data_IF_364364057662
#
_entry.id   IF_364364057662
#
_cell.length_a   1.000
_cell.length_b   1.000
_cell.length_c   1.000
_cell.angle_alpha   90.00
_cell.angle_beta   90.00
_cell.angle_gamma   90.00
#
_symmetry.space_group_name_H-M   'P 1'
#
loop_
_entity.id
_entity.type
_entity.pdbx_description
1 polymer ?
#
# COMPACT_ATOMS: atom_id res chain seq x y z
N UNK A 1 18.33 -21.61 4.43
CA UNK A 1 16.85 -20.99 4.64
C UNK A 1 16.90 -20.27 6.24
N UNK A 2 17.20 -20.97 7.31
CA UNK A 2 17.16 -20.40 8.66
C UNK A 2 17.58 -19.05 9.02
N UNK A 3 18.62 -18.66 8.11
CA UNK A 3 19.85 -17.76 8.39
C UNK A 3 18.85 -16.22 7.74
N UNK A 4 18.45 -16.41 6.99
CA UNK A 4 17.31 -15.38 6.47
C UNK A 4 16.38 -14.84 6.88
N UNK A 5 15.73 -15.63 7.46
CA UNK A 5 14.61 -15.38 8.82
C UNK A 5 15.43 -14.83 9.65
N UNK A 6 16.44 -15.20 10.27
CA UNK A 6 16.55 -14.61 11.19
C UNK A 6 17.75 -12.99 10.82
N UNK A 7 18.24 -12.41 9.64
CA UNK A 7 18.65 -11.13 9.07
C UNK A 7 16.99 -10.69 9.26
N UNK A 8 16.12 -11.07 8.75
CA UNK A 8 14.71 -10.24 8.46
C UNK A 8 14.87 -9.64 9.92
N UNK A 9 14.30 -10.93 11.12
CA UNK A 9 13.93 -10.64 12.44
C UNK A 9 15.21 -9.32 13.18
N UNK A 10 15.71 -9.65 12.82
CA UNK A 10 16.89 -8.59 12.96
C UNK A 10 17.05 -7.09 12.66
N UNK A 11 16.30 -6.89 10.85
CA UNK A 11 16.44 -5.49 10.49
C UNK A 11 14.88 -5.55 11.29
N UNK A 12 13.75 -6.28 12.01
CA UNK A 12 12.93 -5.86 12.13
C UNK A 12 12.72 -4.88 13.62
N UNK A 13 13.59 -6.08 14.33
CA UNK A 13 14.23 -5.52 15.77
C UNK A 13 14.86 -4.56 16.16
N UNK A 14 15.78 -4.33 15.18
CA UNK A 14 16.84 -3.28 14.97
C UNK A 14 15.78 -1.49 14.71
N UNK A 15 14.78 -1.59 14.32
CA UNK A 15 14.03 -0.56 13.12
C UNK A 15 12.65 -0.43 14.38
N UNK A 16 12.58 -1.64 15.20
CA UNK A 16 11.23 -1.73 16.41
C UNK A 16 12.02 -0.29 17.57
N UNK A 17 12.91 -0.81 17.86
CA UNK A 17 13.57 -0.27 19.10
C UNK A 17 14.11 0.96 18.80
N UNK A 18 14.56 1.49 17.73
CA UNK A 18 14.85 2.95 17.12
C UNK A 18 13.98 3.91 17.12
N UNK A 19 12.56 3.10 16.69
CA UNK A 19 11.13 4.14 16.30
C UNK A 19 10.55 4.07 17.33
N UNK A 20 10.54 3.58 18.64
CA UNK A 20 9.54 3.49 19.36
C UNK A 20 9.97 4.86 20.54
N UNK A 21 10.96 5.21 20.62
CA UNK A 21 11.10 6.90 21.44
C UNK A 21 11.18 7.71 20.83
N UNK A 22 10.62 7.86 19.75
CA UNK A 22 10.77 9.56 19.18
C UNK A 22 9.55 9.60 18.28
N UNK A 23 8.43 10.21 18.60
CA UNK A 23 7.52 11.12 18.23
C UNK A 23 7.35 10.69 16.28
N UNK A 24 7.79 9.50 15.84
CA UNK A 24 7.64 9.03 14.25
C UNK A 24 5.82 9.28 13.91
N UNK A 25 5.15 8.82 15.06
CA UNK A 25 3.91 9.52 14.36
C UNK A 25 3.57 10.66 13.60
N UNK A 26 4.82 11.79 13.99
CA UNK A 26 4.56 13.10 13.39
C UNK A 26 5.31 13.00 12.04
N UNK A 27 5.90 11.96 12.09
CA UNK A 27 6.65 11.98 11.09
C UNK A 27 6.22 12.01 9.33
N UNK A 28 4.93 11.53 9.37
CA UNK A 28 4.24 11.41 7.88
C UNK A 28 2.84 12.84 8.39
N UNK A 29 3.14 13.78 7.95
CA UNK A 29 2.13 14.65 7.35
C UNK A 29 0.66 14.38 7.64
N UNK A 30 -0.05 14.43 8.04
CA UNK A 30 -1.75 14.03 7.91
C UNK A 30 -2.10 14.29 6.88
N UNK A 31 -2.08 15.25 6.09
CA UNK A 31 -2.69 15.17 4.85
C UNK A 31 -1.54 14.71 3.62
N UNK A 32 -0.80 14.40 3.96
CA UNK A 32 0.36 12.97 2.71
C UNK A 32 -0.76 11.62 3.15
N UNK A 33 -0.91 11.68 4.35
CA UNK A 33 -1.80 10.13 4.51
C UNK A 33 -3.25 10.15 4.17
N UNK A 34 -3.16 11.71 4.41
CA UNK A 34 -5.22 11.61 3.74
C UNK A 34 -5.30 11.83 2.37
N UNK A 35 -4.65 11.63 1.67
CA UNK A 35 -4.37 12.17 0.13
C UNK A 35 -4.01 10.63 -0.03
N UNK A 36 -2.76 9.68 0.64
CA UNK A 36 -3.21 8.54 -0.20
C UNK A 36 -4.14 7.40 0.20
N UNK A 37 -4.74 7.66 1.67
CA UNK A 37 -5.67 7.24 1.78
C UNK A 37 -7.25 7.15 1.09
N UNK A 38 -7.03 8.56 0.52
CA UNK A 38 -8.38 9.10 -0.91
C UNK A 38 -8.25 7.80 -1.92
N UNK A 39 -6.50 8.13 -2.57
CA UNK A 39 -6.15 7.70 -3.51
C UNK A 39 -6.54 6.03 -3.36
N UNK A 40 -5.93 5.82 -2.75
CA UNK A 40 -6.58 4.07 -2.40
C UNK A 40 -7.42 3.51 -2.01
N UNK A 41 -8.70 4.64 -1.60
CA UNK A 41 -9.82 4.27 -1.53
C UNK A 41 -10.80 3.28 -2.08
N UNK A 42 -11.24 2.33 -1.53
CA UNK A 42 -12.21 1.21 -2.24
C UNK A 42 -13.30 1.86 -3.11
N UNK A 43 -13.85 3.14 -2.77
CA UNK A 43 -15.09 4.08 -3.62
C UNK A 43 -14.07 4.68 -4.47
N UNK A 44 -12.98 5.16 -4.72
CA UNK A 44 -12.62 5.34 -5.92
C UNK A 44 -11.57 4.24 -6.78
N UNK A 45 -11.44 3.26 -6.06
CA UNK A 45 -11.08 1.86 -7.06
C UNK A 45 -12.13 1.67 -7.94
N UNK A 46 -13.32 1.25 -7.08
CA UNK A 46 -14.03 0.82 -8.13
C UNK A 46 -15.61 1.09 -8.01
N UNK A 47 -15.62 2.39 -7.80
CA UNK A 47 -16.93 3.46 -8.26
C UNK A 47 -17.30 2.79 -9.70
N UNK A 48 -18.14 2.51 -9.94
CA UNK A 48 -18.81 2.52 -11.71
C UNK A 48 -17.54 1.44 -12.42
N UNK A 49 -16.66 0.91 -12.02
CA UNK A 49 -15.82 -0.17 -12.37
C UNK A 49 -16.24 -1.61 -12.91
N UNK A 50 -17.20 -1.97 -11.53
CA UNK A 50 -17.66 -3.14 -11.56
C UNK A 50 -19.16 -2.99 -11.55
N UNK A 51 -19.86 -3.89 -12.55
CA UNK A 51 -21.84 -3.50 -12.74
C UNK A 51 -22.25 -4.97 -11.70
N UNK A 52 -23.36 -5.06 -11.35
CA UNK A 52 -24.16 -5.88 -11.41
C UNK A 52 -23.93 -7.79 -12.06
N UNK A 53 -24.07 -7.71 -13.28
CA UNK A 53 -23.58 -8.52 -14.27
C UNK A 53 -22.18 -9.04 -13.73
N UNK A 54 -21.26 -7.89 -13.61
CA UNK A 54 -19.70 -8.93 -13.42
C UNK A 54 -19.66 -9.49 -12.19
N UNK A 55 -20.55 -9.26 -11.20
CA UNK A 55 -20.66 -9.41 -10.21
C UNK A 55 -21.26 -10.87 -9.87
N UNK A 56 -22.32 -10.90 -10.45
CA UNK A 56 -23.28 -12.24 -10.71
C UNK A 56 -22.42 -13.46 -11.10
N UNK A 57 -21.22 -12.69 -12.36
CA UNK A 57 -20.56 -13.94 -13.10
C UNK A 57 -18.93 -14.16 -12.04
N UNK A 58 -18.75 -13.23 -11.63
CA UNK A 58 -17.86 -13.64 -10.06
C UNK A 58 -18.19 -15.07 -9.27
N UNK A 59 -19.74 -14.53 -8.86
CA UNK A 59 -20.34 -15.70 -7.71
C UNK A 59 -20.41 -16.92 -8.47
N UNK A 60 -21.26 -16.71 -9.98
CA UNK A 60 -21.16 -18.36 -10.52
C UNK A 60 -19.75 -19.05 -10.88
N UNK A 61 -18.38 -18.19 -11.00
CA UNK A 61 -17.18 -18.83 -10.74
C UNK A 61 -16.83 -19.47 -9.35
N UNK A 62 -17.28 -18.75 -8.93
CA UNK A 62 -16.62 -19.20 -7.04
C UNK A 62 -17.71 -20.51 -6.91
N UNK A 63 -18.87 -20.07 -7.52
CA UNK A 63 -19.39 -21.35 -7.18
C UNK A 63 -19.43 -22.86 -7.45
N UNK A 64 -19.46 -22.49 -8.97
CA UNK A 64 -18.55 -23.83 -9.71
C UNK A 64 -17.63 -23.98 -9.36
N UNK A 65 -16.06 -23.28 -8.80
CA UNK A 65 -15.02 -23.73 -8.31
C UNK A 65 -14.85 -24.55 -6.90
N UNK A 66 -16.57 -24.14 -5.96
CA UNK A 66 -16.71 -24.62 -4.60
C UNK A 66 -17.47 -26.16 -4.89
N UNK A 67 -17.62 -26.77 -6.45
CA UNK A 67 -18.56 -27.74 -6.87
C UNK A 67 -16.98 -28.51 -7.58
N UNK A 68 -15.62 -27.74 -7.32
CA UNK A 68 -14.58 -28.77 -8.02
C UNK A 68 -14.70 -28.87 -9.63
N UNK A 69 -15.29 -27.80 -10.46
CA UNK A 69 -15.32 -27.41 -11.98
C UNK A 69 -15.23 -25.67 -11.97
N UNK A 70 -14.05 -25.48 -11.82
CA UNK A 70 -13.86 -23.87 -11.66
C UNK A 70 -14.38 -23.61 -12.96
N UNK A 71 -15.06 -22.57 -12.90
CA UNK A 71 -15.32 -21.40 -14.53
C UNK A 71 -14.46 -20.49 -15.06
N UNK A 72 -13.80 -20.88 -16.28
CA UNK A 72 -13.51 -19.50 -16.57
C UNK A 72 -14.36 -18.09 -16.24
N UNK A 73 -13.58 -17.03 -16.67
CA UNK A 73 -14.07 -15.89 -16.41
C UNK A 73 -14.38 -15.90 -18.23
N UNK A 74 -15.55 -14.82 -18.09
CA UNK A 74 -15.55 -14.40 -19.60
C UNK A 74 -14.22 -13.30 -20.14
N UNK A 75 -14.27 -13.13 -21.57
CA UNK A 75 -13.68 -12.57 -22.07
C UNK A 75 -13.40 -11.00 -21.64
N UNK A 76 -14.56 -10.76 -21.40
CA UNK A 76 -15.11 -8.90 -20.85
C UNK A 76 -14.85 -8.76 -19.38
N UNK A 77 -15.44 -9.85 -18.88
CA UNK A 77 -15.14 -9.76 -17.10
C UNK A 77 -13.13 -9.65 -17.00
N UNK A 78 -13.02 -10.74 -17.84
CA UNK A 78 -11.52 -10.89 -17.88
C UNK A 78 -10.48 -9.44 -18.12
N UNK A 79 -10.95 -8.67 -19.23
CA UNK A 79 -10.50 -7.31 -19.48
C UNK A 79 -10.40 -6.24 -18.77
N UNK A 80 -11.80 -6.41 -17.90
CA UNK A 80 -12.36 -5.53 -16.91
C UNK A 80 -11.63 -5.21 -15.95
N UNK A 81 -11.14 -6.95 -15.19
CA UNK A 81 -10.20 -7.00 -14.31
C UNK A 81 -9.23 -6.80 -14.39
N UNK A 82 -8.29 -7.05 -15.47
CA UNK A 82 -6.90 -6.58 -15.99
C UNK A 82 -6.39 -4.90 -16.42
N UNK A 83 -7.82 -4.31 -16.64
CA UNK A 83 -7.94 -2.47 -16.33
C UNK A 83 -7.87 -2.05 -15.19
N UNK A 84 -8.64 -2.96 -14.35
CA UNK A 84 -8.91 -2.46 -12.72
C UNK A 84 -7.36 -2.60 -12.11
N UNK A 85 -6.34 -4.07 -12.60
CA UNK A 85 -5.53 -4.26 -11.97
C UNK A 85 -4.34 -3.09 -12.31
N UNK A 86 -4.54 -2.53 -13.86
CA UNK A 86 -3.70 -1.49 -14.31
C UNK A 86 -3.56 -0.63 -13.37
N UNK A 87 -5.07 0.21 -13.24
CA UNK A 87 -5.29 1.26 -12.60
C UNK A 87 -4.58 1.46 -11.30
N UNK A 88 -5.18 0.15 -10.11
CA UNK A 88 -4.77 -0.06 -8.97
C UNK A 88 -2.70 0.00 -9.06
N UNK A 89 -2.15 -0.70 -10.01
CA UNK A 89 -0.48 -0.81 -9.96
C UNK A 89 -0.71 0.71 -10.18
N UNK A 90 -0.87 1.52 -10.87
CA UNK A 90 -0.46 3.41 -11.02
C UNK A 90 -0.91 3.82 -10.23
N UNK A 91 -2.05 3.56 -9.33
CA UNK A 91 -2.74 4.35 -7.95
C UNK A 91 -1.36 3.80 -6.41
N UNK A 92 -1.35 2.90 -6.92
CA UNK A 92 -0.10 2.06 -5.54
C UNK A 92 1.32 2.48 -5.95
N UNK A 93 1.53 3.35 -7.32
CA UNK A 93 2.98 3.80 -7.45
C UNK A 93 3.14 5.43 -7.00
N UNK A 94 1.49 5.98 -7.22
CA UNK A 94 1.11 7.28 -6.42
C UNK A 94 1.91 7.38 -5.48
N UNK A 95 0.45 6.71 -4.55
CA UNK A 95 0.57 6.66 -3.30
C UNK A 95 2.17 6.57 -2.46
N UNK A 96 3.04 5.60 -3.36
CA UNK A 96 4.52 4.95 -2.89
C UNK A 96 4.99 6.55 -2.93
N UNK A 97 5.04 7.04 -4.63
CA UNK A 97 5.46 7.97 -4.20
C UNK A 97 5.72 9.29 -3.55
N UNK A 98 4.50 9.78 -3.44
CA UNK A 98 4.10 10.22 -1.94
C UNK A 98 4.39 9.83 -0.67
N UNK A 99 4.46 8.85 0.12
CA UNK A 99 4.73 8.50 0.89
C UNK A 99 6.12 8.41 0.66
N UNK A 100 7.13 8.23 -0.23
CA UNK A 100 8.56 8.11 -0.27
C UNK A 100 8.86 10.06 0.23
N UNK A 101 8.26 10.74 -0.74
CA UNK A 101 8.40 12.32 -0.60
C UNK A 101 8.32 12.84 0.77
N UNK A 102 7.27 11.93 1.23
CA UNK A 102 7.06 12.74 2.92
C UNK A 102 8.32 12.03 3.66
N UNK A 103 8.72 11.00 3.89
CA UNK A 103 10.14 10.55 4.35
C UNK A 103 10.87 11.15 3.78
N UNK A 104 11.82 11.60 2.81
CA UNK A 104 12.93 12.19 2.44
C UNK A 104 12.57 14.40 2.90
N UNK A 105 11.78 14.66 2.93
CA UNK A 105 11.37 15.59 4.04
C UNK A 105 11.40 15.76 5.27
N UNK A 106 10.82 14.76 6.07
CA UNK A 106 10.60 14.40 7.30
C UNK A 106 12.85 14.29 7.78
N UNK A 107 13.16 13.25 6.71
CA UNK A 107 14.50 12.93 7.00
C UNK A 107 15.47 14.11 6.76
N UNK A 108 15.51 14.61 5.81
CA UNK A 108 15.90 15.89 5.31
C UNK A 108 15.82 17.12 6.79
N UNK A 109 14.48 17.50 7.21
CA UNK A 109 14.22 17.86 8.31
C UNK A 109 15.10 17.57 9.68
N UNK A 110 14.91 16.42 10.33
CA UNK A 110 15.69 15.83 11.47
C UNK A 110 17.20 16.08 11.25
N UNK A 111 17.81 15.60 10.32
CA UNK A 111 19.53 16.14 9.20
C UNK A 111 19.37 17.79 9.52
N UNK A 112 18.71 18.78 9.38
CA UNK A 112 18.53 20.06 9.60
C UNK A 112 18.91 20.58 11.22
N UNK A 113 18.10 19.95 11.87
CA UNK A 113 17.96 19.93 13.34
C UNK A 113 19.06 19.47 14.29
N UNK A 114 19.28 18.37 13.75
CA UNK A 114 20.94 18.00 13.95
C UNK A 114 22.01 19.28 13.78
N UNK A 115 21.96 19.41 12.78
CA UNK A 115 22.97 20.50 12.23
C UNK A 115 22.75 21.76 13.07
N UNK A 116 21.43 21.95 13.54
CA UNK A 116 21.49 23.33 13.75
C UNK A 116 21.76 23.61 15.16
N UNK A 117 22.49 22.47 16.10
CA UNK A 117 22.37 22.38 17.57
C UNK A 117 23.48 21.88 17.76
N UNK A 118 24.73 22.47 17.71
CA UNK A 118 26.15 21.38 17.71
C UNK A 118 26.63 21.35 18.89
N UNK A 119 25.94 21.77 20.16
CA UNK A 119 25.60 21.77 21.61
C UNK A 119 24.76 20.80 22.33
N UNK A 120 24.09 20.01 21.51
CA UNK A 120 23.07 19.37 22.56
C UNK A 120 23.10 17.80 22.75
N UNK A 121 24.80 17.58 22.62
CA UNK A 121 24.80 16.33 23.07
C UNK A 121 26.22 16.73 24.23
#
# INVERSE_FOLDING_TARGET
MRKIFLTIACCLAFSGSALAETDAQNALSDTTMAQIAQLLSPESLLRGQITEDDVTEIFAILRSGMLGKPAEPSEQLRKKLEMLGQRMKVRGAIAGMLFMDELERATKEMVREINRDPNAI
#
